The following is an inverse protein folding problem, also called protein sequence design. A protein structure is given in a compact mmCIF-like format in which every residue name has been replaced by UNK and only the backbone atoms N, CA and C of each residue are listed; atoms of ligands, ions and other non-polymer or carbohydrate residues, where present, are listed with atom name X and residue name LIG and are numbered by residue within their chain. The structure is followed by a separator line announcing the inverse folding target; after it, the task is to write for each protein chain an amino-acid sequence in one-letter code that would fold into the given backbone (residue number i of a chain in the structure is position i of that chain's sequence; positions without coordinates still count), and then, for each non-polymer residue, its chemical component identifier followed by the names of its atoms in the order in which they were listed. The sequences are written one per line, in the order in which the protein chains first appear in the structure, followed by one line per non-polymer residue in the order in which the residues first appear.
data_IF_272522023906
#
_entry.id   IF_272522023906
#
_cell.length_a   1.000
_cell.length_b   1.000
_cell.length_c   1.000
_cell.angle_alpha   90.00
_cell.angle_beta   90.00
_cell.angle_gamma   90.00
#
_symmetry.space_group_name_H-M   'P 1'
#
loop_
_entity.id
_entity.type
_entity.pdbx_description
1 polymer ?
#
# COMPACT_ATOMS: atom_id res chain seq x y z
N UNK A 1 12.44 56.55 23.01
CA UNK A 1 11.35 55.68 23.35
C UNK A 1 10.61 55.79 22.22
N UNK A 2 10.68 54.37 21.80
CA UNK A 2 9.79 53.73 20.59
C UNK A 2 7.88 53.56 20.94
N UNK A 3 7.29 54.17 20.12
CA UNK A 3 6.15 53.86 20.19
C UNK A 3 5.57 52.92 19.96
N UNK A 4 4.78 52.11 20.62
CA UNK A 4 3.84 50.19 20.57
C UNK A 4 3.17 50.99 19.72
N UNK A 5 3.06 49.85 18.46
CA UNK A 5 2.30 49.76 17.50
C UNK A 5 1.42 48.76 18.08
N UNK A 6 0.03 48.97 18.65
CA UNK A 6 -1.31 48.13 18.33
C UNK A 6 -2.20 47.99 17.42
N UNK A 7 -2.07 46.74 17.18
CA UNK A 7 -2.92 45.87 16.22
C UNK A 7 -4.41 45.92 16.49
N UNK A 8 -5.10 46.77 15.01
CA UNK A 8 -6.40 47.48 14.54
C UNK A 8 -7.09 45.78 14.98
N UNK A 9 -8.51 45.50 15.64
CA UNK A 9 -9.45 44.61 15.51
C UNK A 9 -9.62 44.31 14.47
N UNK A 10 -9.29 42.59 13.82
CA UNK A 10 -10.13 42.74 12.39
C UNK A 10 -12.01 42.36 12.23
N UNK A 11 -12.56 43.16 11.62
CA UNK A 11 -13.88 42.72 11.48
C UNK A 11 -14.28 41.36 11.32
N UNK A 12 -15.22 41.39 12.33
CA UNK A 12 -15.33 39.51 11.95
C UNK A 12 -15.95 39.33 10.82
N UNK A 13 -16.16 38.49 10.09
CA UNK A 13 -16.79 38.62 8.77
C UNK A 13 -18.11 37.32 9.51
N UNK A 14 -19.16 37.50 9.23
CA UNK A 14 -20.48 36.83 9.58
C UNK A 14 -20.47 35.81 8.09
N UNK A 15 -20.03 34.47 8.78
CA UNK A 15 -20.56 33.41 7.31
C UNK A 15 -21.35 32.98 7.32
N UNK A 16 -21.89 33.43 6.19
CA UNK A 16 -23.15 32.88 5.09
C UNK A 16 -23.89 31.42 5.70
N UNK A 17 -24.98 31.15 5.84
CA UNK A 17 -25.59 30.09 6.10
C UNK A 17 -25.70 28.94 4.65
N UNK A 18 -24.82 27.81 5.04
CA UNK A 18 -25.12 26.76 4.17
C UNK A 18 -26.46 26.38 3.67
N UNK A 19 -26.52 26.64 2.31
CA UNK A 19 -27.90 25.97 2.15
C UNK A 19 -27.94 24.57 1.73
N UNK A 20 -29.18 24.31 2.61
CA UNK A 20 -29.18 22.44 2.74
C UNK A 20 -29.41 21.85 1.41
N UNK A 21 -28.44 20.62 1.15
CA UNK A 21 -28.41 19.96 0.22
C UNK A 21 -29.84 19.56 0.22
N UNK A 22 -30.78 19.27 -0.87
CA UNK A 22 -31.64 18.31 -1.34
C UNK A 22 -31.38 16.76 -1.70
N UNK A 23 -31.65 15.70 -0.96
CA UNK A 23 -31.43 14.48 -1.49
C UNK A 23 -32.26 13.92 -2.18
N UNK A 24 -32.05 13.43 -3.67
CA UNK A 24 -32.82 12.75 -4.43
C UNK A 24 -32.62 11.43 -4.37
N UNK A 25 -34.17 11.20 -4.20
CA UNK A 25 -34.06 9.55 -3.63
C UNK A 25 -34.31 9.27 -5.42
N UNK A 26 -33.92 7.89 -5.41
CA UNK A 26 -33.31 7.22 -6.84
C UNK A 26 -34.97 6.24 -6.88
N UNK A 27 -35.42 6.50 -7.99
CA UNK A 27 -36.64 5.91 -8.31
C UNK A 27 -36.23 4.66 -9.18
N UNK A 28 -36.21 3.69 -8.79
CA UNK A 28 -36.41 2.25 -9.15
C UNK A 28 -37.41 2.23 -10.17
N UNK A 29 -37.02 2.29 -11.89
CA UNK A 29 -37.90 1.02 -12.67
C UNK A 29 -37.77 -0.05 -12.95
N UNK A 30 -38.97 -0.87 -12.93
CA UNK A 30 -39.15 -1.87 -13.31
C UNK A 30 -38.85 -1.70 -14.32
N UNK A 31 -38.52 -2.56 -15.41
CA UNK A 31 -38.29 -2.91 -16.80
C UNK A 31 -37.93 -4.01 -16.94
N UNK A 32 -38.64 -5.14 -17.22
CA UNK A 32 -38.00 -6.41 -17.76
C UNK A 32 -38.69 -6.64 -19.64
N UNK A 33 -38.27 -7.74 -20.24
CA UNK A 33 -37.22 -7.58 -21.27
C UNK A 33 -38.19 -7.85 -22.72
N UNK A 34 -36.72 -7.28 -23.58
CA UNK A 34 -37.18 -7.97 -24.79
C UNK A 34 -35.76 -8.33 -25.49
N UNK A 35 -36.11 -9.58 -26.08
CA UNK A 35 -34.95 -10.61 -26.44
C UNK A 35 -35.11 -10.38 -28.10
N UNK A 36 -33.74 -9.82 -28.52
CA UNK A 36 -33.71 -9.87 -29.87
C UNK A 36 -32.54 -10.59 -30.32
N UNK A 37 -32.51 -12.03 -30.74
CA UNK A 37 -31.33 -12.99 -31.48
C UNK A 37 -31.49 -12.17 -32.69
N UNK A 38 -30.59 -12.15 -33.64
CA UNK A 38 -30.15 -11.72 -34.66
C UNK A 38 -28.45 -12.85 -34.96
N UNK A 39 -28.88 -13.86 -35.47
CA UNK A 39 -27.83 -14.31 -36.09
C UNK A 39 -27.20 -13.07 -37.53
N UNK A 40 -25.79 -13.28 -37.31
CA UNK A 40 -24.99 -12.39 -38.42
C UNK A 40 -23.85 -13.97 -38.35
N UNK A 41 -23.91 -14.40 -39.85
CA UNK A 41 -22.72 -15.31 -40.52
C UNK A 41 -21.94 -14.27 -41.08
N UNK A 42 -21.11 -15.12 -41.09
CA UNK A 42 -19.72 -14.46 -42.32
C UNK A 42 -18.79 -13.60 -42.43
N UNK A 43 -17.54 -14.03 -42.51
CA UNK A 43 -16.58 -12.94 -42.47
C UNK A 43 -15.26 -13.60 -41.99
N UNK A 44 -14.58 -14.54 -43.21
CA UNK A 44 -13.80 -15.05 -43.30
C UNK A 44 -12.62 -14.08 -43.77
N UNK A 45 -10.98 -13.79 -42.82
CA UNK A 45 -10.22 -12.96 -43.78
C UNK A 45 -9.06 -13.80 -42.74
N UNK A 46 -7.92 -13.72 -44.39
CA UNK A 46 -6.87 -14.72 -43.60
C UNK A 46 -5.75 -13.40 -42.49
N UNK A 47 -5.03 -14.56 -41.93
CA UNK A 47 -3.80 -14.05 -41.15
C UNK A 47 -2.90 -14.96 -40.50
N UNK A 48 -2.38 -15.64 -41.69
CA UNK A 48 -1.46 -16.45 -41.98
C UNK A 48 -0.04 -15.90 -41.41
N UNK A 49 -0.49 -15.37 -39.88
CA UNK A 49 1.08 -14.76 -39.00
C UNK A 49 1.88 -15.89 -38.76
N UNK A 50 3.03 -15.88 -39.42
CA UNK A 50 4.26 -17.24 -39.07
C UNK A 50 4.43 -16.89 -37.46
N UNK A 51 3.76 -17.02 -36.23
CA UNK A 51 4.18 -16.96 -35.15
C UNK A 51 5.46 -17.50 -34.65
N UNK A 52 6.35 -17.08 -34.20
CA UNK A 52 7.62 -18.34 -33.96
C UNK A 52 7.18 -18.49 -32.70
N UNK A 53 6.92 -20.04 -32.94
CA UNK A 53 6.98 -20.98 -31.50
C UNK A 53 8.66 -20.72 -31.35
N UNK A 54 9.09 -20.00 -30.90
CA UNK A 54 10.01 -20.13 -29.58
C UNK A 54 9.95 -20.83 -28.61
N UNK A 55 10.24 -22.56 -29.10
CA UNK A 55 10.34 -23.73 -28.39
C UNK A 55 11.09 -23.38 -27.16
N UNK A 56 10.55 -23.17 -25.92
CA UNK A 56 10.77 -21.94 -24.57
C UNK A 56 11.24 -23.48 -24.01
N UNK A 57 13.05 -23.58 -24.12
CA UNK A 57 13.76 -24.58 -23.36
C UNK A 57 12.98 -24.85 -22.16
N UNK A 58 12.63 -26.22 -21.63
CA UNK A 58 12.00 -26.53 -20.48
C UNK A 58 13.09 -26.11 -19.37
N UNK A 59 12.53 -24.97 -19.04
CA UNK A 59 13.12 -24.30 -17.49
C UNK A 59 13.20 -25.41 -16.74
N UNK A 60 14.19 -25.95 -16.24
CA UNK A 60 14.98 -26.86 -14.74
C UNK A 60 13.88 -26.44 -14.43
N UNK A 61 13.17 -27.41 -13.57
CA UNK A 61 12.19 -27.49 -12.32
C UNK A 61 13.11 -26.66 -11.47
N UNK A 62 12.39 -26.12 -10.70
CA UNK A 62 13.45 -25.53 -9.12
C UNK A 62 13.44 -26.81 -8.33
N UNK A 63 14.43 -27.55 -7.47
CA UNK A 63 14.23 -29.09 -6.52
C UNK A 63 14.60 -28.59 -5.57
N UNK A 64 14.31 -27.04 -5.13
CA UNK A 64 14.32 -26.50 -3.52
C UNK A 64 12.98 -26.23 -3.48
N UNK A 65 12.27 -26.53 -2.84
CA UNK A 65 10.88 -26.41 -1.90
C UNK A 65 11.47 -24.72 -1.17
N UNK A 66 10.65 -23.48 -1.76
CA UNK A 66 10.66 -22.56 -1.26
C UNK A 66 10.16 -22.53 0.27
N UNK A 67 11.39 -21.49 1.13
CA UNK A 67 10.74 -21.53 2.40
C UNK A 67 9.40 -19.96 2.24
N UNK A 68 8.69 -20.14 3.00
CA UNK A 68 7.61 -19.06 3.13
C UNK A 68 6.79 -19.71 4.49
N UNK A 69 6.45 -18.21 5.15
CA UNK A 69 5.51 -18.26 6.24
C UNK A 69 4.08 -18.02 6.21
N UNK A 70 3.49 -18.76 6.59
CA UNK A 70 2.10 -18.38 6.58
C UNK A 70 1.48 -17.13 7.40
N UNK A 71 1.37 -16.36 6.65
CA UNK A 71 0.52 -14.92 8.07
C UNK A 71 -0.60 -14.68 8.23
N UNK A 72 -1.65 -15.38 7.15
CA UNK A 72 -2.88 -15.53 7.18
C UNK A 72 -3.53 -16.19 6.75
N UNK A 73 -4.50 -16.73 7.53
CA UNK A 73 -5.59 -18.44 6.92
C UNK A 73 -6.66 -18.47 7.63
N UNK A 74 -7.42 -18.38 6.51
CA UNK A 74 -9.14 -18.64 6.66
C UNK A 74 -9.81 -19.70 5.71
N UNK A 75 -10.11 -20.75 6.12
CA UNK A 75 -10.35 -22.39 5.94
C UNK A 75 -11.30 -22.62 6.27
N UNK A 76 -12.31 -21.64 6.02
CA UNK A 76 -13.85 -21.51 6.98
C UNK A 76 -14.76 -21.91 5.73
N UNK A 77 -15.84 -23.46 5.45
CA UNK A 77 -16.69 -23.31 4.97
C UNK A 77 -16.34 -24.07 3.49
N UNK A 78 -16.69 -23.47 2.46
CA UNK A 78 -16.55 -24.00 0.95
C UNK A 78 -15.41 -23.43 0.33
N UNK A 79 -14.84 -22.71 1.12
CA UNK A 79 -13.85 -21.67 0.59
C UNK A 79 -12.68 -20.87 1.64
N UNK A 80 -11.72 -21.05 0.74
CA UNK A 80 -10.65 -20.68 1.73
C UNK A 80 -9.86 -19.06 1.22
N UNK A 81 -9.11 -18.50 2.19
CA UNK A 81 -7.87 -17.46 1.72
C UNK A 81 -6.95 -18.11 2.21
N UNK A 82 -5.52 -17.71 2.22
CA UNK A 82 -4.01 -17.80 2.83
C UNK A 82 -2.99 -16.49 1.95
N UNK A 83 -2.26 -15.91 3.33
CA UNK A 83 -1.33 -15.56 2.19
C UNK A 83 -0.02 -15.59 2.97
N UNK A 84 1.05 -16.03 1.98
CA UNK A 84 2.43 -16.36 2.38
C UNK A 84 3.29 -15.23 2.32
N UNK A 85 3.83 -14.72 3.49
CA UNK A 85 5.33 -14.58 3.81
C UNK A 85 6.61 -14.80 3.15
N UNK A 86 6.89 -14.27 2.20
CA UNK A 86 8.13 -14.42 1.33
C UNK A 86 9.07 -13.10 1.09
N UNK A 87 10.05 -12.53 2.07
CA UNK A 87 10.30 -11.20 2.06
C UNK A 87 11.06 -10.59 0.99
N UNK A 88 11.75 -11.66 0.48
CA UNK A 88 12.97 -11.89 -0.79
C UNK A 88 12.32 -12.75 -2.34
N UNK A 89 10.82 -13.09 -2.21
CA UNK A 89 10.02 -13.42 -3.41
C UNK A 89 10.65 -13.14 -4.62
N UNK A 90 11.06 -13.66 -5.23
CA UNK A 90 11.15 -13.61 -7.03
C UNK A 90 9.61 -14.58 -7.44
N UNK A 91 9.07 -14.09 -8.64
CA UNK A 91 8.40 -14.78 -9.27
C UNK A 91 7.68 -15.77 -9.33
N UNK A 92 9.70 -16.62 -9.24
CA UNK A 92 9.42 -18.07 -9.70
C UNK A 92 9.31 -18.58 -8.44
N UNK A 93 10.03 -18.44 -7.25
CA UNK A 93 10.36 -18.31 -5.58
C UNK A 93 8.53 -18.58 -5.36
N UNK A 94 7.96 -17.39 -5.69
CA UNK A 94 6.35 -17.21 -5.40
C UNK A 94 5.49 -18.42 -5.65
N UNK A 95 5.37 -18.71 -7.16
CA UNK A 95 5.01 -19.45 -7.75
C UNK A 95 4.93 -21.15 -7.56
N UNK A 96 6.06 -21.07 -7.34
CA UNK A 96 6.52 -22.87 -6.04
C UNK A 96 5.86 -23.03 -5.04
N UNK A 97 5.91 -22.09 -4.39
CA UNK A 97 5.39 -21.75 -2.84
C UNK A 97 3.85 -21.89 -2.89
N UNK A 98 3.62 -21.38 -4.16
CA UNK A 98 1.86 -21.43 -4.09
C UNK A 98 1.64 -22.74 -4.16
N UNK A 99 2.09 -23.49 -5.63
CA UNK A 99 2.22 -24.95 -5.69
C UNK A 99 2.41 -25.94 -4.58
N UNK A 100 2.99 -25.61 -3.74
CA UNK A 100 3.54 -26.84 -2.92
C UNK A 100 3.16 -26.39 -1.74
N UNK A 101 1.74 -24.99 -1.26
CA UNK A 101 0.94 -24.52 -0.43
C UNK A 101 -0.34 -25.76 -0.74
N UNK A 102 -0.73 -25.70 -2.18
CA UNK A 102 -2.24 -26.17 -3.05
C UNK A 102 -2.21 -27.77 -2.87
N UNK A 103 -0.72 -28.15 -2.74
CA UNK A 103 -0.79 -29.51 -2.44
C UNK A 103 -0.93 -29.65 -0.97
N UNK A 104 -1.19 -29.26 0.17
CA UNK A 104 -1.99 -29.18 1.18
C UNK A 104 -2.92 -28.76 1.74
N UNK A 105 -4.22 -28.34 0.83
CA UNK A 105 -5.08 -28.00 0.23
C UNK A 105 -6.44 -28.85 1.31
N UNK A 106 -6.76 -29.18 2.21
CA UNK A 106 -7.86 -29.84 3.01
C UNK A 106 -8.97 -29.52 3.40
N UNK A 107 -10.12 -29.69 2.98
CA UNK A 107 -11.38 -29.40 3.35
C UNK A 107 -12.27 -28.19 2.33
N UNK A 108 -11.76 -26.67 2.07
CA UNK A 108 -12.65 -26.01 1.12
C UNK A 108 -12.48 -26.26 -0.09
N UNK A 109 -13.31 -25.87 -1.44
CA UNK A 109 -13.61 -26.26 -2.90
C UNK A 109 -12.67 -25.45 -3.35
N UNK A 110 -12.66 -24.61 -2.81
CA UNK A 110 -11.35 -23.53 -3.22
C UNK A 110 -11.02 -22.25 -2.50
N UNK A 111 -9.34 -21.70 -3.07
CA UNK A 111 -8.85 -21.15 -2.34
C UNK A 111 -8.07 -20.29 -2.63
N UNK A 112 -8.09 -18.97 -2.28
CA UNK A 112 -7.02 -17.92 -3.34
C UNK A 112 -5.82 -17.74 -1.83
N UNK A 113 -4.57 -18.05 -2.63
CA UNK A 113 -3.31 -18.23 -2.24
C UNK A 113 -2.35 -16.62 -2.45
N UNK A 114 -2.28 -15.49 -1.54
CA UNK A 114 -1.40 -14.73 -1.88
C UNK A 114 0.41 -14.96 -1.68
N UNK A 115 1.05 -14.70 -2.52
CA UNK A 115 2.28 -14.12 -1.78
C UNK A 115 2.80 -12.71 -1.75
N UNK A 116 3.54 -12.38 -0.82
CA UNK A 116 3.18 -11.17 -0.03
C UNK A 116 4.94 -11.29 0.16
N UNK A 117 5.41 -9.94 0.35
CA UNK A 117 6.92 -9.57 0.60
C UNK A 117 6.84 -8.79 2.35
N UNK A 118 5.69 -8.44 3.12
CA UNK A 118 5.42 -7.76 4.08
C UNK A 118 4.30 -8.55 5.04
N UNK A 119 4.22 -8.51 6.28
CA UNK A 119 3.47 -8.94 7.11
C UNK A 119 2.04 -7.99 7.09
N UNK A 120 2.03 -6.98 6.53
CA UNK A 120 0.63 -6.32 6.43
C UNK A 120 0.43 -6.61 4.87
N UNK A 121 0.86 -7.63 3.86
CA UNK A 121 0.23 -7.92 2.64
C UNK A 121 0.08 -6.96 1.32
N UNK A 122 0.84 -5.27 1.89
CA UNK A 122 0.71 -4.31 0.91
C UNK A 122 1.13 -4.60 -0.10
N UNK A 123 2.37 -5.95 -0.55
CA UNK A 123 3.27 -5.92 -1.53
C UNK A 123 2.88 -7.98 -2.22
N UNK A 124 1.87 -7.43 -2.98
CA UNK A 124 1.73 -9.09 -3.31
C UNK A 124 2.56 -9.32 -4.58
N UNK A 125 3.33 -10.30 -4.65
CA UNK A 125 4.08 -10.89 -5.49
C UNK A 125 3.35 -11.57 -7.03
N UNK A 126 2.62 -12.79 -6.37
CA UNK A 126 1.79 -13.83 -7.01
C UNK A 126 0.54 -14.14 -6.30
N UNK A 127 -0.08 -14.75 -7.22
CA UNK A 127 -1.82 -15.02 -6.62
C UNK A 127 -2.05 -16.39 -7.15
N UNK A 128 -2.59 -17.09 -6.59
CA UNK A 128 -2.95 -17.83 -7.18
C UNK A 128 -4.32 -18.63 -6.82
N UNK A 129 -5.33 -18.87 -7.55
CA UNK A 129 -6.30 -19.71 -7.24
C UNK A 129 -6.92 -20.97 -7.01
N UNK A 130 -6.88 -21.65 -6.58
CA UNK A 130 -7.33 -23.21 -6.81
C UNK A 130 -8.39 -23.93 -6.61
N UNK A 131 -8.46 -25.08 -6.89
CA UNK A 131 -10.38 -24.98 -7.36
C UNK A 131 -10.19 -26.73 -7.50
N UNK A 132 -11.16 -27.26 -6.31
CA UNK A 132 -10.80 -28.96 -6.08
C UNK A 132 -11.26 -29.74 -7.84
N UNK A 133 -12.44 -29.48 -7.67
CA UNK A 133 -13.24 -30.10 -9.16
C UNK A 133 -13.88 -29.42 -9.65
N UNK A 134 -14.16 -29.68 -11.06
CA UNK A 134 -14.67 -29.14 -12.15
C UNK A 134 -16.27 -28.18 -10.93
N UNK A 135 -16.82 -29.30 -10.15
CA UNK A 135 -18.37 -28.33 -9.84
C UNK A 135 -17.45 -27.25 -9.06
N UNK A 136 -16.57 -27.45 -8.43
CA UNK A 136 -16.14 -25.68 -7.80
C UNK A 136 -15.76 -24.65 -9.00
N UNK A 137 -15.24 -25.21 -9.64
CA UNK A 137 -14.72 -23.96 -10.81
C UNK A 137 -15.86 -23.73 -11.23
N UNK A 138 -17.46 -24.44 -11.60
CA UNK A 138 -18.50 -24.13 -12.20
C UNK A 138 -19.17 -23.03 -11.48
N UNK A 139 -18.59 -23.80 -9.86
CA UNK A 139 -19.80 -22.39 -8.78
C UNK A 139 -18.57 -21.04 -8.30
N UNK A 140 -17.46 -21.11 -8.44
CA UNK A 140 -16.55 -20.09 -8.23
C UNK A 140 -16.10 -19.34 -9.62
N UNK A 141 -16.14 -19.63 -10.67
CA UNK A 141 -15.00 -19.60 -11.51
C UNK A 141 -13.87 -19.86 -11.52
N UNK A 142 -13.66 -19.88 -13.18
CA UNK A 142 -12.53 -20.23 -13.77
C UNK A 142 -12.21 -22.34 -14.20
N UNK A 143 -11.11 -22.84 -14.31
CA UNK A 143 -10.85 -23.80 -14.65
C UNK A 143 -10.64 -24.51 -13.21
N UNK A 144 -10.48 -26.25 -13.05
CA UNK A 144 -10.09 -26.86 -11.91
C UNK A 144 -8.63 -27.23 -11.87
N UNK A 145 -7.89 -27.05 -10.89
CA UNK A 145 -6.92 -26.91 -10.31
C UNK A 145 -6.11 -25.29 -10.18
N UNK A 146 -5.01 -25.50 -10.46
CA UNK A 146 -4.33 -24.15 -9.55
C UNK A 146 -3.80 -23.21 -11.08
N UNK A 147 -4.67 -22.14 -11.05
CA UNK A 147 -4.04 -21.01 -12.12
C UNK A 147 -3.52 -19.72 -11.00
N UNK A 148 -2.18 -20.24 -11.41
CA UNK A 148 -1.70 -18.63 -10.58
C UNK A 148 -0.97 -17.92 -11.87
N UNK A 149 -1.66 -16.49 -11.41
CA UNK A 149 -1.03 -15.23 -11.94
C UNK A 149 -0.08 -14.44 -11.03
N UNK A 150 1.51 -14.94 -11.34
CA UNK A 150 2.35 -13.54 -11.18
C UNK A 150 2.29 -12.44 -12.21
N UNK A 151 1.66 -11.30 -11.79
CA UNK A 151 1.57 -10.18 -12.54
C UNK A 151 3.51 -10.14 -12.88
N UNK A 152 3.96 -9.57 -14.00
CA UNK A 152 5.08 -9.47 -14.12
C UNK A 152 5.24 -8.58 -13.06
N UNK A 153 6.54 -8.30 -12.34
CA UNK A 153 7.00 -7.22 -11.97
C UNK A 153 7.31 -5.93 -13.12
N UNK A 154 6.12 -5.32 -12.87
CA UNK A 154 5.68 -3.97 -12.99
C UNK A 154 6.87 -3.46 -12.14
N UNK A 155 8.35 -2.63 -12.64
CA UNK A 155 9.03 -2.60 -11.76
C UNK A 155 8.38 -1.14 -11.13
N UNK A 156 8.44 -2.00 -9.69
CA UNK A 156 7.72 -1.40 -8.38
C UNK A 156 8.72 -0.25 -8.68
N UNK A 157 8.45 1.26 -9.38
CA UNK A 157 9.05 1.82 -10.33
C UNK A 157 10.61 2.28 -10.16
N UNK A 158 11.04 2.34 -11.16
CA UNK A 158 11.95 3.51 -11.57
C UNK A 158 12.14 4.53 -10.46
N UNK A 159 10.83 4.62 -10.40
CA UNK A 159 9.93 5.66 -9.30
C UNK A 159 10.45 5.87 -7.84
N UNK A 160 10.39 4.17 -7.16
CA UNK A 160 11.35 4.06 -5.97
C UNK A 160 12.49 4.21 -5.79
N UNK A 161 13.44 3.89 -6.95
CA UNK A 161 14.50 4.50 -7.05
C UNK A 161 14.79 5.57 -7.16
N UNK A 162 14.37 6.09 -7.94
CA UNK A 162 13.94 8.09 -8.43
C UNK A 162 13.87 8.57 -7.56
N UNK A 163 12.51 8.58 -6.75
CA UNK A 163 12.03 9.12 -5.46
C UNK A 163 12.91 8.67 -4.40
N UNK A 164 14.00 8.03 -3.95
CA UNK A 164 14.93 7.31 -2.99
C UNK A 164 15.98 8.50 -2.99
N UNK A 165 15.97 8.22 -4.68
CA UNK A 165 17.44 9.04 -5.31
C UNK A 165 17.47 10.32 -4.89
N UNK A 166 15.99 10.90 -5.36
CA UNK A 166 15.63 12.34 -5.40
C UNK A 166 15.13 13.19 -3.49
N UNK A 167 15.17 12.25 -2.80
CA UNK A 167 15.05 12.22 -1.33
C UNK A 167 16.41 12.46 -0.70
N UNK A 168 17.05 11.46 -0.95
CA UNK A 168 18.73 11.35 -0.91
C UNK A 168 18.99 12.68 -1.02
N UNK A 169 19.19 13.13 -2.48
CA UNK A 169 19.63 14.45 -3.24
C UNK A 169 18.69 15.60 -1.81
N UNK A 170 17.58 15.39 -1.51
CA UNK A 170 16.79 16.44 -1.00
C UNK A 170 17.15 16.56 0.46
N UNK A 171 18.27 15.16 1.04
CA UNK A 171 18.59 15.60 2.53
C UNK A 171 17.58 15.33 3.04
N UNK A 172 17.18 13.95 2.49
CA UNK A 172 15.43 13.30 3.47
C UNK A 172 16.43 12.09 3.42
N UNK A 173 16.38 11.78 5.22
CA UNK A 173 16.85 10.55 5.17
C UNK A 173 15.91 8.99 4.81
N UNK A 174 16.03 7.72 4.74
CA UNK A 174 15.84 6.88 4.44
C UNK A 174 14.31 6.78 4.88
N UNK A 175 13.36 5.98 4.95
CA UNK A 175 12.30 5.96 5.56
C UNK A 175 12.67 4.67 7.04
N UNK A 176 12.72 4.78 8.20
CA UNK A 176 13.09 4.20 9.14
C UNK A 176 11.93 2.36 8.95
N UNK A 177 12.72 1.39 9.56
CA UNK A 177 12.01 0.26 9.48
C UNK A 177 12.17 -0.49 10.68
N UNK A 178 11.45 -1.64 10.97
CA UNK A 178 11.84 -1.92 12.16
C UNK A 178 11.90 -1.36 13.76
N UNK A 179 13.05 -1.62 14.24
CA UNK A 179 12.90 -1.35 15.97
C UNK A 179 13.48 0.54 15.70
N UNK A 180 13.69 0.96 14.68
CA UNK A 180 14.27 2.20 14.03
C UNK A 180 12.46 3.46 14.29
N UNK A 181 12.08 2.26 13.54
CA UNK A 181 10.62 2.71 13.16
C UNK A 181 10.24 3.08 14.92
N UNK A 182 10.04 1.83 16.18
CA UNK A 182 9.03 1.84 16.65
C UNK A 182 9.57 2.77 18.12
N UNK A 183 11.16 2.89 17.58
CA UNK A 183 11.92 3.94 18.64
C UNK A 183 11.23 5.23 18.51
N UNK A 184 11.35 5.27 17.09
CA UNK A 184 11.01 7.00 17.10
C UNK A 184 9.46 7.28 17.07
N UNK A 185 8.99 6.54 17.15
CA UNK A 185 7.43 6.68 17.00
C UNK A 185 7.16 6.73 18.76
N UNK A 186 7.92 5.81 19.44
CA UNK A 186 7.61 5.87 20.76
C UNK A 186 7.76 7.10 21.47
N UNK A 187 9.04 7.65 21.15
CA UNK A 187 9.54 9.06 21.35
C UNK A 187 8.39 9.87 21.43
N UNK A 188 8.15 10.13 20.06
CA UNK A 188 7.00 11.02 19.52
C UNK A 188 5.76 10.64 20.45
N UNK A 189 5.56 9.56 20.44
CA UNK A 189 3.76 9.69 21.18
C UNK A 189 4.12 10.18 22.64
N UNK A 190 5.37 10.30 23.21
CA UNK A 190 5.79 10.92 24.54
C UNK A 190 5.48 12.78 24.79
N UNK A 191 5.91 13.14 23.57
CA UNK A 191 5.39 14.30 23.10
C UNK A 191 4.38 14.91 22.98
N UNK A 192 3.82 13.89 21.91
CA UNK A 192 2.49 14.63 21.30
C UNK A 192 1.89 12.95 21.17
N UNK A 193 1.03 12.79 21.68
CA UNK A 193 -0.02 11.38 22.08
C UNK A 193 -0.06 10.92 20.78
N UNK A 194 -1.29 11.94 20.19
CA UNK A 194 -2.32 12.30 19.09
C UNK A 194 -1.57 11.93 17.77
N UNK A 195 -0.43 12.02 17.62
CA UNK A 195 0.47 11.75 16.44
C UNK A 195 0.69 10.33 16.32
N UNK A 196 0.07 9.22 17.22
CA UNK A 196 0.83 7.97 17.24
C UNK A 196 -1.00 7.17 16.60
N UNK A 197 -1.61 8.10 16.52
CA UNK A 197 -2.97 7.20 15.33
C UNK A 197 -2.37 8.02 14.23
N UNK A 198 -1.91 8.71 13.78
CA UNK A 198 -1.26 8.18 12.34
C UNK A 198 0.16 8.37 12.17
N UNK A 199 1.17 7.42 12.36
CA UNK A 199 2.57 6.38 12.87
C UNK A 199 3.28 7.16 10.65
N UNK A 200 2.63 6.30 9.58
CA UNK A 200 3.33 6.94 8.68
C UNK A 200 3.34 8.84 8.40
N UNK A 201 2.39 9.65 8.64
CA UNK A 201 2.59 10.57 8.68
C UNK A 201 3.75 11.47 9.62
N UNK A 202 3.70 11.02 10.86
CA UNK A 202 4.46 11.23 12.12
C UNK A 202 6.34 11.46 11.31
N UNK A 203 6.62 9.71 10.83
CA UNK A 203 7.43 9.21 9.84
C UNK A 203 7.81 10.45 8.94
N UNK A 204 7.12 10.70 7.81
CA UNK A 204 7.54 11.55 6.49
C UNK A 204 7.23 12.75 7.39
N UNK A 205 6.86 13.53 8.02
CA UNK A 205 7.08 14.51 8.54
C UNK A 205 8.39 14.68 9.14
N UNK A 206 8.76 13.86 10.27
CA UNK A 206 10.35 13.85 11.05
C UNK A 206 11.18 13.97 9.54
N UNK A 207 10.82 12.88 8.65
CA UNK A 207 11.60 12.50 7.75
C UNK A 207 12.32 13.69 6.63
N UNK A 208 11.02 14.94 6.35
CA UNK A 208 11.42 16.43 6.30
C UNK A 208 11.97 17.41 6.84
N UNK A 209 11.58 16.82 8.27
CA UNK A 209 12.19 17.81 9.27
C UNK A 209 13.76 17.68 9.34
N UNK A 210 14.46 16.38 9.44
CA UNK A 210 15.56 16.32 9.42
C UNK A 210 15.83 16.90 7.76
N UNK A 211 15.46 17.30 6.69
CA UNK A 211 16.48 18.03 6.06
C UNK A 211 16.20 19.08 6.22
N UNK A 212 15.14 19.79 6.41
CA UNK A 212 15.65 21.57 7.28
C UNK A 212 16.53 21.14 8.03
N UNK A 213 16.57 20.28 9.49
CA UNK A 213 17.63 20.43 10.32
C UNK A 213 18.91 20.60 9.50
N UNK A 214 19.20 19.58 8.97
CA UNK A 214 20.76 19.85 8.46
C UNK A 214 21.63 21.02 7.41
N UNK A 215 20.23 21.95 7.22
CA UNK A 215 20.47 23.26 6.74
C UNK A 215 20.96 24.41 7.21
N UNK A 216 20.48 23.67 8.61
CA UNK A 216 21.04 25.01 9.39
C UNK A 216 19.52 26.43 9.78
N UNK A 217 18.41 26.08 9.42
CA UNK A 217 17.52 26.98 8.66
C UNK A 217 17.00 27.79 10.30
N UNK A 218 16.88 29.00 10.71
CA UNK A 218 16.28 29.80 11.89
C UNK A 218 15.00 29.13 12.01
N UNK A 219 14.23 29.07 13.18
CA UNK A 219 12.89 28.84 13.13
C UNK A 219 12.35 27.01 13.29
N UNK A 220 13.49 26.45 13.31
CA UNK A 220 13.19 24.98 13.42
C UNK A 220 11.89 24.59 14.18
N UNK A 221 11.61 24.90 15.06
CA UNK A 221 11.12 24.39 16.52
C UNK A 221 9.38 25.25 15.72
N UNK A 222 9.02 26.34 15.62
CA UNK A 222 7.94 26.54 14.62
C UNK A 222 7.50 25.72 13.39
N UNK A 223 8.67 25.75 12.72
CA UNK A 223 8.62 24.62 11.37
C UNK A 223 8.07 23.05 11.98
N UNK A 224 8.84 22.66 12.79
CA UNK A 224 8.26 21.37 13.51
C UNK A 224 6.94 20.97 13.95
N UNK A 225 6.63 22.35 14.90
CA UNK A 225 5.50 22.98 14.85
C UNK A 225 4.27 22.87 14.20
N UNK A 226 4.44 23.24 12.57
CA UNK A 226 3.62 23.40 12.11
C UNK A 226 3.45 21.86 10.93
N UNK A 227 4.90 20.87 10.87
CA UNK A 227 4.70 20.10 10.17
C UNK A 227 4.03 19.03 10.76
N UNK A 228 4.29 18.30 11.98
CA UNK A 228 3.50 18.01 12.81
C UNK A 228 2.31 18.34 13.09
N UNK A 229 1.67 19.11 13.38
CA UNK A 229 0.44 20.13 13.96
C UNK A 229 -0.09 19.94 12.51
N UNK A 230 -1.51 20.36 13.30
CA UNK A 230 -2.83 19.93 11.58
C UNK A 230 -3.81 20.89 12.26
N UNK A 231 -5.04 21.07 11.88
CA UNK A 231 -6.07 22.04 11.96
C UNK A 231 -6.90 21.60 13.23
N UNK A 232 -6.76 20.72 13.57
CA UNK A 232 -7.38 19.65 14.67
C UNK A 232 -6.83 19.80 15.93
N UNK A 233 -5.52 19.50 15.67
CA UNK A 233 -4.06 19.30 16.60
C UNK A 233 -2.99 20.29 16.48
N UNK A 234 -2.88 21.33 16.72
CA UNK A 234 -2.25 22.82 16.37
C UNK A 234 -1.12 22.34 17.73
N UNK A 235 0.57 22.35 17.09
CA UNK A 235 1.36 22.30 18.18
C UNK A 235 1.82 23.74 18.31
N UNK A 236 2.35 23.92 19.89
CA UNK A 236 3.73 24.72 20.16
C UNK A 236 4.72 24.68 19.58
N UNK A 237 5.39 26.04 19.60
CA UNK A 237 6.98 25.88 18.78
C UNK A 237 7.84 24.68 20.49
N UNK A 238 7.80 24.83 21.78
CA UNK A 238 8.01 24.48 22.59
C UNK A 238 8.10 22.61 22.31
N UNK A 239 6.76 22.07 21.89
CA UNK A 239 6.47 21.03 21.49
C UNK A 239 7.46 20.64 20.30
N UNK A 240 7.13 21.45 19.21
CA UNK A 240 8.62 21.59 18.16
C UNK A 240 9.36 21.50 18.33
N UNK A 241 10.12 22.12 19.55
CA UNK A 241 11.76 21.77 19.72
C UNK A 241 11.91 20.68 20.73
N UNK A 242 10.93 20.01 21.05
CA UNK A 242 11.37 18.89 21.30
C UNK A 242 10.84 17.88 20.39
N UNK A 243 10.26 17.94 19.63
CA UNK A 243 9.96 17.00 18.46
C UNK A 243 11.65 16.96 17.87
N UNK A 244 12.10 18.11 17.27
CA UNK A 244 13.53 17.98 16.66
C UNK A 244 14.76 17.75 17.65
N UNK A 245 14.59 17.53 19.10
CA UNK A 245 15.61 17.10 19.57
C UNK A 245 15.30 15.46 19.79
N UNK A 246 14.28 15.23 19.50
CA UNK A 246 13.99 13.68 19.47
C UNK A 246 14.48 13.14 17.82
N UNK A 247 14.39 13.51 16.85
CA UNK A 247 14.69 13.52 15.63
C UNK A 247 16.55 14.14 15.20
N UNK A 248 17.13 14.34 15.96
CA UNK A 248 18.24 14.52 16.38
C UNK A 248 19.10 13.16 16.82
N UNK A 249 18.06 11.94 17.86
CA UNK A 249 18.14 10.91 18.79
C UNK A 249 18.21 9.59 17.88
N UNK A 250 17.09 9.80 16.56
CA UNK A 250 16.57 8.66 16.12
C UNK A 250 16.75 8.52 14.60
N UNK A 251 16.26 9.86 13.68
CA UNK A 251 16.07 9.19 11.88
C UNK A 251 17.15 10.65 11.44
N UNK A 252 18.28 11.84 12.30
CA UNK A 252 18.81 12.57 11.89
C UNK A 252 20.20 12.81 12.80
N UNK A 253 20.59 11.53 13.26
CA UNK A 253 21.59 12.15 14.34
C UNK A 253 22.68 13.28 13.38
N UNK A 254 23.21 14.37 14.48
CA UNK A 254 24.16 14.70 13.85
C UNK A 254 25.34 13.88 13.79
N UNK A 255 26.41 13.70 12.42
CA UNK A 255 27.47 13.17 12.19
C UNK A 255 28.77 13.62 13.06
#
# INVERSE_FOLDING_TARGET
MHPQHQPRPQPHRHRAARPAKRVHKPLFILGVPVVVIAAIAVGTDDDTGAGSTGEREPRARPTTVPEYKVIRENMGGKTGKADLLMPKARPEAAEAAIRDYAEKIDGPRAVSVGVVRSEDAAVVVCRGEWREDERAARLYGGEPGLAVECPDPVPIGSDEGDRAAAEKAAGIPPKPTGAARTAYLDAVREIVPALAAEPDKAVDAGRNQCAALGRGSTGLDRLAAQRFGDGAHPLTEAQGGRLNAVLRKTLCPEP
#
